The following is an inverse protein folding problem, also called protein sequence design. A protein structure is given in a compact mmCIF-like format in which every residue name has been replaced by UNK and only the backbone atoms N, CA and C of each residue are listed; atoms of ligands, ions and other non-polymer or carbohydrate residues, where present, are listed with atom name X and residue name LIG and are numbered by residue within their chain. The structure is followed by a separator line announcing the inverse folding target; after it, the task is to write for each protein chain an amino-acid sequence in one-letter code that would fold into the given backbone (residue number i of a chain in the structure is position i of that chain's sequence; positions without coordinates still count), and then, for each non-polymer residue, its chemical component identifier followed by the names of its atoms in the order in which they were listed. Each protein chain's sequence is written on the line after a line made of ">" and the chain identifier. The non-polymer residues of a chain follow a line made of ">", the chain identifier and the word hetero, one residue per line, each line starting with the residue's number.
data_IF_195464094058
#
_entry.id   IF_195464094058
#
_cell.length_a   1.000
_cell.length_b   1.000
_cell.length_c   1.000
_cell.angle_alpha   90.00
_cell.angle_beta   90.00
_cell.angle_gamma   90.00
#
_symmetry.space_group_name_H-M   'P 1'
#
loop_
_entity.id
_entity.type
_entity.pdbx_description
1 polymer ?
#
# COMPACT_ATOMS: atom_id res chain seq x y z
N UNK A 1 14.27 5.57 -18.37
CA UNK A 1 13.12 7.22 -18.43
C UNK A 1 12.44 7.35 -16.61
N UNK A 2 12.47 8.17 -16.47
CA UNK A 2 11.67 8.87 -15.36
C UNK A 2 10.09 8.93 -15.65
N UNK A 3 8.97 8.81 -14.93
CA UNK A 3 7.62 8.96 -15.21
C UNK A 3 7.20 9.15 -13.51
N UNK A 4 6.64 10.60 -13.64
CA UNK A 4 5.35 11.44 -12.83
C UNK A 4 3.99 11.35 -13.11
N UNK A 5 3.07 10.24 -12.90
CA UNK A 5 2.23 10.34 -13.05
C UNK A 5 1.23 10.99 -12.23
N UNK A 6 0.05 11.38 -12.73
CA UNK A 6 -1.06 12.49 -11.97
C UNK A 6 -2.33 12.08 -12.06
N UNK A 7 -2.83 11.01 -11.32
CA UNK A 7 -4.32 10.89 -11.48
C UNK A 7 -5.11 11.58 -10.60
N UNK A 8 -5.92 13.19 -11.24
CA UNK A 8 -7.10 13.99 -10.43
C UNK A 8 -8.32 12.96 -10.03
N UNK A 9 -8.38 13.33 -8.69
CA UNK A 9 -9.33 12.37 -8.22
C UNK A 9 -10.70 13.67 -8.07
N UNK A 10 -11.89 13.45 -7.29
CA UNK A 10 -12.55 14.33 -7.13
C UNK A 10 -14.21 13.53 -7.84
N UNK A 11 -15.22 14.39 -8.32
CA UNK A 11 -16.38 14.40 -8.87
C UNK A 11 -16.73 12.87 -8.28
N UNK A 12 -17.06 11.53 -8.69
CA UNK A 12 -17.87 10.62 -8.66
C UNK A 12 -16.84 10.08 -7.00
N UNK A 13 -15.14 9.72 -7.23
CA UNK A 13 -14.74 9.26 -6.05
C UNK A 13 -15.32 10.34 -4.47
N UNK A 14 -15.68 11.32 -4.80
CA UNK A 14 -15.89 12.15 -3.25
C UNK A 14 -17.03 11.78 -2.96
N UNK A 15 -18.23 11.05 -3.91
CA UNK A 15 -19.35 10.61 -3.34
C UNK A 15 -19.46 9.22 -2.78
N UNK A 16 -18.64 8.35 -3.08
CA UNK A 16 -18.49 7.09 -2.73
C UNK A 16 -17.33 7.22 -1.23
N UNK A 17 -18.45 6.52 -0.14
CA UNK A 17 -18.05 6.25 1.26
C UNK A 17 -16.59 5.90 1.39
N UNK A 18 -15.27 6.26 2.09
CA UNK A 18 -14.12 5.36 2.43
C UNK A 18 -14.73 3.95 2.33
N UNK A 19 -15.41 3.88 3.10
CA UNK A 19 -15.81 1.97 3.78
C UNK A 19 -16.43 1.47 3.24
N UNK A 20 -16.71 2.05 1.89
CA UNK A 20 -18.13 1.67 0.72
C UNK A 20 -17.64 0.28 0.26
N UNK A 21 -16.12 0.44 -0.06
CA UNK A 21 -15.32 -0.51 -0.73
C UNK A 21 -13.68 -0.97 0.00
N UNK A 22 -12.90 -1.92 -0.42
CA UNK A 22 -11.97 -1.69 0.82
C UNK A 22 -10.62 -0.81 0.62
N UNK A 23 -11.16 -0.36 -1.23
CA UNK A 23 -10.17 1.15 -1.21
C UNK A 23 -10.71 2.43 -0.40
N UNK A 24 -9.96 2.84 0.64
CA UNK A 24 -10.52 4.09 0.94
C UNK A 24 -10.30 5.35 0.70
N UNK A 25 -9.67 5.61 -0.22
CA UNK A 25 -8.90 6.76 -0.88
C UNK A 25 -9.68 8.00 -1.63
N UNK A 26 -10.58 8.42 -0.80
CA UNK A 26 -12.07 8.79 -1.53
C UNK A 26 -12.03 10.41 -1.18
N UNK A 27 -13.22 10.74 -0.85
CA UNK A 27 -13.26 12.39 -0.59
C UNK A 27 -11.53 12.97 0.59
N UNK A 28 -11.46 14.26 0.09
CA UNK A 28 -10.21 14.98 0.82
C UNK A 28 -9.08 14.61 -0.15
N UNK A 29 -8.93 13.80 -1.04
CA UNK A 29 -7.96 13.16 -1.68
C UNK A 29 -7.83 13.91 -2.93
N UNK A 30 -6.96 14.99 -3.55
CA UNK A 30 -6.92 15.46 -4.44
C UNK A 30 -6.31 14.80 -5.56
N UNK A 31 -5.54 13.96 -5.59
CA UNK A 31 -5.20 13.40 -6.76
C UNK A 31 -4.13 12.06 -6.21
N UNK A 32 -3.84 11.08 -6.98
CA UNK A 32 -2.71 10.31 -7.49
C UNK A 32 -1.62 10.17 -7.82
N UNK A 33 -0.66 10.30 -7.03
CA UNK A 33 0.99 10.50 -7.56
C UNK A 33 1.74 9.32 -7.38
N UNK A 34 1.92 8.61 -8.75
CA UNK A 34 2.53 7.17 -9.07
C UNK A 34 3.73 8.12 -9.39
N UNK A 35 5.29 7.48 -8.88
CA UNK A 35 6.57 7.53 -9.63
C UNK A 35 7.14 5.88 -10.08
N UNK A 36 7.51 6.42 -11.02
CA UNK A 36 7.69 4.83 -11.86
C UNK A 36 8.83 5.13 -12.66
N UNK A 37 10.27 4.38 -12.94
CA UNK A 37 11.08 4.08 -13.20
C UNK A 37 11.63 2.76 -14.50
N UNK A 38 11.53 3.43 -15.36
CA UNK A 38 11.80 2.31 -16.42
C UNK A 38 12.77 2.18 -16.94
N UNK A 39 13.53 0.92 -16.68
CA UNK A 39 15.37 0.65 -17.62
C UNK A 39 15.01 -0.29 -18.50
N UNK A 40 16.18 -0.71 -19.31
CA UNK A 40 16.31 -1.88 -20.34
C UNK A 40 17.33 -2.95 -19.64
N UNK A 41 18.50 -2.50 -19.28
CA UNK A 41 19.55 -3.17 -18.23
C UNK A 41 19.06 -4.03 -17.34
N UNK A 42 18.84 -4.97 -17.66
CA UNK A 42 18.82 -5.91 -16.31
C UNK A 42 20.40 -6.49 -15.62
N UNK A 43 20.76 -5.87 -15.58
CA UNK A 43 22.13 -6.01 -13.97
C UNK A 43 21.83 -5.65 -12.49
N UNK A 44 22.32 -6.26 -11.96
CA UNK A 44 22.04 -5.85 -10.38
C UNK A 44 22.29 -4.60 -10.11
N UNK A 45 23.59 -3.97 -10.57
CA UNK A 45 24.08 -2.50 -10.47
C UNK A 45 23.33 -1.76 -11.00
N UNK A 46 22.53 -1.54 -11.89
CA UNK A 46 21.60 -0.84 -12.68
C UNK A 46 20.03 -0.83 -11.45
N UNK A 47 19.52 -1.81 -11.52
CA UNK A 47 18.69 -1.90 -10.86
C UNK A 47 18.20 -1.55 -9.25
N UNK A 48 19.98 -1.68 -8.59
CA UNK A 48 19.99 -0.99 -7.35
C UNK A 48 20.22 0.33 -7.52
N UNK A 49 20.56 1.11 -8.34
CA UNK A 49 20.70 2.44 -9.01
C UNK A 49 19.41 3.06 -8.98
N UNK A 50 18.47 2.64 -10.15
CA UNK A 50 17.28 2.91 -10.14
C UNK A 50 16.31 3.21 -8.91
N UNK A 51 16.59 1.94 -8.32
CA UNK A 51 15.43 1.70 -7.14
C UNK A 51 16.19 2.51 -5.92
N UNK A 52 17.05 2.64 -5.74
CA UNK A 52 18.30 3.93 -4.53
C UNK A 52 16.80 5.26 -5.07
N UNK A 53 17.04 5.61 -6.49
CA UNK A 53 16.58 6.85 -6.86
C UNK A 53 15.02 7.12 -6.41
N UNK A 54 14.43 6.36 -6.75
CA UNK A 54 13.19 6.25 -6.48
C UNK A 54 12.44 6.51 -5.34
N UNK A 55 13.05 5.88 -4.33
CA UNK A 55 13.12 6.14 -3.07
C UNK A 55 13.56 7.05 -2.12
N UNK A 56 14.70 7.51 -2.92
CA UNK A 56 14.99 9.05 -2.88
C UNK A 56 14.47 10.17 -2.88
N UNK A 57 13.39 9.73 -4.38
CA UNK A 57 12.20 10.74 -4.64
C UNK A 57 11.29 10.65 -3.54
N UNK A 58 10.43 9.18 -3.13
CA UNK A 58 10.15 8.89 -2.32
C UNK A 58 10.11 9.61 -1.05
N UNK A 59 11.12 9.39 -0.27
CA UNK A 59 11.57 10.37 0.93
C UNK A 59 11.22 11.43 0.78
N UNK A 60 12.41 12.54 -0.18
CA UNK A 60 11.80 13.83 -0.81
C UNK A 60 10.52 14.78 -0.27
N UNK A 61 9.47 13.55 -1.07
CA UNK A 61 8.57 14.06 -1.09
C UNK A 61 7.30 13.54 0.07
N UNK A 62 8.14 13.65 1.09
CA UNK A 62 7.68 13.02 2.36
C UNK A 62 6.19 14.52 3.06
N UNK A 63 6.93 15.81 3.14
CA UNK A 63 6.60 16.62 3.73
C UNK A 63 5.25 17.43 2.58
N UNK A 64 5.00 17.00 1.45
CA UNK A 64 3.94 17.33 0.53
C UNK A 64 3.16 16.08 0.41
N UNK A 65 2.82 15.36 1.04
CA UNK A 65 2.06 14.17 0.37
C UNK A 65 1.06 14.05 1.36
N UNK A 66 0.28 13.17 1.46
CA UNK A 66 -0.49 12.64 2.98
C UNK A 66 0.23 11.78 4.32
N UNK A 67 -0.19 12.43 5.33
CA UNK A 67 0.27 11.74 6.50
C UNK A 67 -0.07 11.28 7.41
N UNK A 68 -0.13 10.31 8.47
CA UNK A 68 -0.59 9.59 9.51
C UNK A 68 -2.12 8.84 8.93
N UNK A 69 -1.95 7.92 8.20
CA UNK A 69 -0.31 7.36 7.67
C UNK A 69 -0.44 7.94 6.36
N UNK A 70 0.96 7.88 6.20
CA UNK A 70 0.98 8.24 4.15
C UNK A 70 0.68 6.91 3.46
N UNK A 71 -0.31 7.02 2.41
CA UNK A 71 -1.36 6.57 2.22
C UNK A 71 -0.64 5.84 0.83
N UNK A 72 -1.00 4.75 0.78
CA UNK A 72 -0.64 3.66 -0.46
C UNK A 72 -2.00 3.66 -1.18
N UNK A 73 -1.94 2.69 -2.38
CA UNK A 73 -2.22 2.11 -3.51
C UNK A 73 -2.00 0.89 -3.64
N UNK A 74 -2.76 -0.23 -3.37
CA UNK A 74 -2.42 -1.32 -3.26
C UNK A 74 -2.00 -1.67 -4.52
N UNK A 75 -2.91 -1.54 -5.82
CA UNK A 75 -2.31 -2.30 -6.89
C UNK A 75 -0.71 -1.40 -7.22
N UNK A 76 -0.11 -1.13 -6.71
CA UNK A 76 1.11 -0.23 -7.23
C UNK A 76 2.01 -0.94 -5.36
N UNK A 77 2.04 -2.32 -5.35
CA UNK A 77 2.35 -2.89 -4.23
C UNK A 77 3.96 -2.83 -3.90
N UNK A 78 4.45 -1.96 -2.86
CA UNK A 78 4.93 -1.84 -2.36
C UNK A 78 5.85 -2.03 -1.29
N UNK A 79 6.53 -2.97 -1.10
CA UNK A 79 7.27 -3.75 -0.11
C UNK A 79 8.02 -3.26 0.88
N UNK A 80 8.37 -2.18 0.84
CA UNK A 80 9.54 -1.09 1.80
C UNK A 80 8.49 -0.62 2.72
N UNK A 81 7.38 -0.51 2.17
CA UNK A 81 5.79 -0.21 3.12
C UNK A 81 6.25 -1.19 4.40
N UNK A 82 6.64 -2.70 4.57
CA UNK A 82 6.63 -3.50 5.15
C UNK A 82 6.52 -4.58 4.51
N UNK A 83 6.69 -6.04 5.12
CA UNK A 83 6.29 -7.36 4.73
C UNK A 83 6.20 -8.12 5.94
N UNK A 84 5.22 -9.14 5.48
CA UNK A 84 4.84 -10.10 6.70
C UNK A 84 6.61 -11.17 6.53
N UNK A 85 6.46 -11.06 7.89
CA UNK A 85 7.92 -12.21 8.24
C UNK A 85 7.19 -13.63 8.00
N UNK A 86 8.20 -14.63 7.59
CA UNK A 86 7.93 -15.97 7.49
C UNK A 86 7.84 -16.61 8.46
N UNK A 87 6.55 -17.50 9.13
CA UNK A 87 6.80 -18.05 10.30
C UNK A 87 5.75 -17.29 11.04
N UNK A 88 5.97 -16.25 11.04
CA UNK A 88 5.14 -15.25 12.30
C UNK A 88 4.11 -13.82 11.82
N UNK A 89 2.72 -13.66 11.32
CA UNK A 89 2.09 -13.04 10.41
C UNK A 89 0.78 -12.62 11.56
N UNK A 90 1.67 -11.37 12.44
CA UNK A 90 0.69 -10.63 13.38
C UNK A 90 -0.24 -9.45 12.43
N UNK A 91 -1.21 -9.52 12.83
CA UNK A 91 -2.14 -8.28 12.81
C UNK A 91 -1.38 -6.97 12.64
N UNK A 92 -1.03 -7.10 14.38
CA UNK A 92 -0.49 -5.89 14.89
C UNK A 92 1.28 -5.39 13.80
N UNK A 93 1.99 -6.08 13.50
CA UNK A 93 2.73 -5.99 12.25
C UNK A 93 2.06 -5.37 10.90
N UNK A 94 1.75 -5.93 10.57
CA UNK A 94 0.71 -5.99 9.07
C UNK A 94 0.34 -4.85 9.11
N UNK A 95 -0.35 -4.19 10.60
CA UNK A 95 -0.86 -3.00 10.25
C UNK A 95 0.12 -1.96 10.24
N UNK A 96 1.68 -1.76 10.07
CA UNK A 96 2.45 -0.89 9.74
C UNK A 96 1.91 -0.26 8.35
N UNK A 97 1.46 -1.93 7.23
CA UNK A 97 1.97 -1.23 5.75
C UNK A 97 0.08 -1.68 5.45
N UNK A 98 -0.27 -2.02 6.76
CA UNK A 98 -1.99 -2.28 5.99
C UNK A 98 -3.07 -1.09 5.70
N UNK A 99 -2.79 -0.43 6.92
CA UNK A 99 -3.43 0.89 7.06
C UNK A 99 -3.10 2.03 6.21
N UNK A 100 -1.93 2.26 5.59
CA UNK A 100 -1.82 2.72 4.38
C UNK A 100 -2.18 2.51 3.15
N UNK A 101 -2.58 1.25 2.81
CA UNK A 101 -3.20 0.89 1.78
C UNK A 101 -4.68 0.43 2.17
N UNK A 102 -5.48 0.66 3.21
CA UNK A 102 -6.69 0.21 3.44
C UNK A 102 -7.54 1.00 4.53
N UNK A 103 -6.54 2.09 5.30
CA UNK A 103 -6.73 2.96 6.41
C UNK A 103 -7.14 2.52 7.31
N UNK A 104 -8.85 2.58 8.03
CA UNK A 104 -9.69 2.40 8.76
C UNK A 104 -10.53 0.55 8.33
N UNK A 105 -10.69 0.30 6.90
CA UNK A 105 -11.06 -0.86 6.59
C UNK A 105 -9.97 -1.98 6.85
N UNK A 106 -9.05 -1.78 7.14
CA UNK A 106 -7.51 -2.89 7.16
C UNK A 106 -8.44 -3.62 8.06
N UNK A 107 -8.87 -3.46 9.42
CA UNK A 107 -9.86 -4.43 10.74
C UNK A 107 -11.10 -5.05 10.03
N UNK A 108 -11.76 -4.81 9.23
CA UNK A 108 -13.07 -5.20 8.69
C UNK A 108 -12.63 -6.55 7.05
N UNK A 109 -11.12 -5.97 6.64
CA UNK A 109 -11.02 -7.28 5.98
C UNK A 109 -9.65 -8.52 6.81
N UNK A 110 -9.20 -7.91 7.86
CA UNK A 110 -8.41 -9.47 8.66
C UNK A 110 -10.23 -10.17 9.41
N UNK A 111 -10.96 -9.37 9.61
CA UNK A 111 -12.55 -9.92 9.64
C UNK A 111 -12.71 -11.15 8.81
N UNK A 112 -12.85 -10.69 7.71
CA UNK A 112 -13.17 -11.15 6.37
C UNK A 112 -12.05 -12.43 6.61
N UNK A 113 -10.95 -11.88 5.80
CA UNK A 113 -9.79 -13.25 5.94
C UNK A 113 -10.31 -14.45 6.86
N UNK A 114 -9.89 -13.95 8.14
CA UNK A 114 -10.47 -14.95 8.97
C UNK A 114 -11.60 -16.17 8.54
N UNK A 115 -12.76 -15.48 8.52
CA UNK A 115 -13.74 -16.41 7.84
C UNK A 115 -13.61 -17.08 7.03
N UNK A 116 -12.99 -16.70 5.69
CA UNK A 116 -13.24 -17.36 4.45
C UNK A 116 -11.81 -17.88 4.20
N UNK A 117 -10.73 -18.00 4.63
CA UNK A 117 -9.04 -18.41 4.79
C UNK A 117 -8.75 -18.61 5.80
N UNK A 118 -9.22 -19.15 7.17
CA UNK A 118 -8.83 -19.59 8.61
C UNK A 118 -7.42 -20.50 8.73
N UNK A 119 -7.14 -20.99 7.56
CA UNK A 119 -5.73 -21.61 7.58
C UNK A 119 -4.76 -20.95 6.96
N UNK A 120 -5.08 -19.74 6.52
CA UNK A 120 -4.46 -18.71 5.75
C UNK A 120 -3.63 -19.15 4.84
N UNK A 121 -4.48 -19.99 3.54
CA UNK A 121 -3.56 -20.45 2.62
C UNK A 121 -3.35 -19.46 1.38
N UNK A 122 -4.06 -18.65 1.34
CA UNK A 122 -3.78 -17.67 0.25
C UNK A 122 -3.09 -17.03 0.77
N UNK A 123 -1.56 -16.70 0.82
CA UNK A 123 -1.10 -15.69 1.45
C UNK A 123 0.87 -15.27 0.26
N UNK A 124 0.83 -13.82 1.04
CA UNK A 124 1.98 -13.79 0.29
C UNK A 124 2.83 -12.70 1.20
N UNK A 125 3.85 -11.67 0.94
CA UNK A 125 4.40 -11.24 1.64
C UNK A 125 3.78 -9.40 2.24
N UNK A 126 2.78 -9.66 1.61
CA UNK A 126 1.87 -8.56 2.30
C UNK A 126 0.18 -8.79 1.98
N UNK A 127 0.21 -9.96 2.25
CA UNK A 127 -1.37 -10.81 2.12
C UNK A 127 -2.39 -10.09 3.73
N UNK A 128 -3.09 -9.52 3.95
CA UNK A 128 -3.74 -9.81 5.06
C UNK A 128 -3.97 -10.70 6.24
N UNK A 129 -3.13 -10.35 7.34
CA UNK A 129 -3.25 -11.59 7.94
C UNK A 129 -4.64 -11.92 8.69
N UNK A 130 -4.47 -12.91 9.86
CA UNK A 130 -5.44 -13.15 10.19
C UNK A 130 -5.57 -12.88 11.52
N UNK A 131 -6.65 -12.10 11.96
CA UNK A 131 -7.08 -11.45 13.30
C UNK A 131 -7.03 -12.05 14.60
N UNK A 132 -6.25 -11.89 15.57
CA UNK A 132 -6.07 -12.56 16.69
C UNK A 132 -7.49 -13.16 17.14
N UNK A 133 -7.19 -14.22 17.73
CA UNK A 133 -8.53 -14.72 18.77
C UNK A 133 -8.62 -14.08 20.25
N UNK A 134 -9.12 -13.50 20.97
CA UNK A 134 -9.39 -13.12 22.41
C UNK A 134 -10.01 -13.69 22.76
#
# INVERSE_FOLDING_TARGET
>A
MVFMIMDPYGGRMNKISESETPFPHRKGNLYNLQYLVKWEVNSIRESNKHVHWIRMLYKYMKPYVSKYPRAAYLNHRDLDLGTNKEGSMSYSEARVWGVKYFKGNFKRLAHVKRNVDPNNFFRNEQSIPLLPEY
#
